data_IF_153755476368
#
_entry.id   IF_153755476368
#
_cell.length_a   1.000
_cell.length_b   1.000
_cell.length_c   1.000
_cell.angle_alpha   90.00
_cell.angle_beta   90.00
_cell.angle_gamma   90.00
#
_symmetry.space_group_name_H-M   'P 1'
#
loop_
_entity.id
_entity.type
_entity.pdbx_description
1 polymer ?
#
# COMPACT_ATOMS: atom_id res chain seq x y z
N UNK A 1 2.26 -5.23 24.31
CA UNK A 1 1.50 -5.12 23.18
C UNK A 1 1.74 -3.83 22.66
N UNK A 2 2.05 -3.96 21.59
CA UNK A 2 2.63 -2.57 20.39
C UNK A 2 1.04 -2.49 20.25
N UNK A 3 0.50 -0.75 20.61
CA UNK A 3 -0.96 -0.45 20.00
C UNK A 3 -0.41 -0.06 18.17
N UNK A 4 -1.86 -0.73 17.34
CA UNK A 4 -1.55 -0.04 16.61
C UNK A 4 -3.14 0.94 16.22
N UNK A 5 -2.79 1.70 15.72
CA UNK A 5 -3.85 2.48 15.07
C UNK A 5 -4.40 2.28 13.92
N UNK A 6 -3.86 2.04 12.71
CA UNK A 6 -4.66 1.36 11.39
C UNK A 6 -3.40 0.28 10.87
N UNK A 7 -4.13 0.00 10.22
CA UNK A 7 -3.37 -1.13 9.22
C UNK A 7 -3.95 -1.37 8.01
N UNK A 8 -3.36 -0.59 6.52
CA UNK A 8 -4.13 -0.61 5.71
C UNK A 8 -4.34 -2.12 4.76
N UNK A 9 -3.31 -3.18 5.58
CA UNK A 9 -4.33 -4.12 4.95
C UNK A 9 -5.47 -5.08 5.44
N UNK A 10 -5.94 -4.17 6.59
CA UNK A 10 -7.02 -5.11 7.68
C UNK A 10 -8.05 -4.89 6.82
N UNK A 11 -9.11 -5.39 6.76
CA UNK A 11 -10.02 -5.03 5.98
C UNK A 11 -11.31 -3.99 6.95
N UNK A 12 -11.28 -4.49 8.06
CA UNK A 12 -12.16 -3.37 8.93
C UNK A 12 -11.42 -2.33 9.40
N UNK A 13 -9.91 -2.41 8.91
CA UNK A 13 -9.55 -0.48 8.89
C UNK A 13 -9.66 0.48 7.39
N UNK A 14 -9.57 -0.51 6.59
CA UNK A 14 -10.08 -0.14 5.29
C UNK A 14 -10.63 -0.86 4.36
N UNK A 15 -11.95 -0.46 3.70
CA UNK A 15 -12.31 -0.89 2.47
C UNK A 15 -12.61 0.15 1.71
N UNK A 16 -12.56 -0.66 0.25
CA UNK A 16 -12.45 -1.93 -0.08
C UNK A 16 -11.15 -2.40 -0.03
N UNK A 17 -9.90 -1.44 0.17
CA UNK A 17 -8.35 -1.56 -0.17
C UNK A 17 -8.01 -0.40 -0.21
N UNK A 18 -6.01 -0.46 -0.83
CA UNK A 18 -5.44 0.34 -0.97
C UNK A 18 -5.36 0.62 -2.60
N UNK A 19 -6.29 -0.21 -3.03
CA UNK A 19 -6.24 0.05 -5.03
C UNK A 19 -8.36 -0.05 -5.10
N UNK A 20 -8.58 1.42 -5.72
CA UNK A 20 -9.89 1.36 -5.40
C UNK A 20 -10.14 1.96 -7.19
N UNK A 21 -11.17 2.13 -7.56
CA UNK A 21 -12.31 2.63 -8.33
C UNK A 21 -12.28 4.38 -8.36
N UNK A 22 -12.30 5.07 -9.32
CA UNK A 22 -12.29 6.53 -9.15
C UNK A 22 -13.92 6.44 -9.11
N UNK A 23 -14.52 7.45 -8.13
CA UNK A 23 -15.28 7.49 -7.27
C UNK A 23 -16.20 6.74 -6.70
N UNK A 24 -15.26 5.07 -6.43
CA UNK A 24 -15.93 4.41 -4.81
C UNK A 24 -15.71 4.62 -3.93
N UNK A 25 -16.95 3.72 -3.57
CA UNK A 25 -17.02 4.44 -2.00
C UNK A 25 -16.53 3.43 -0.96
N UNK A 26 -15.81 4.19 0.48
CA UNK A 26 -14.17 4.09 0.63
C UNK A 26 -14.89 3.62 2.14
N UNK A 27 -14.30 2.95 3.08
CA UNK A 27 -14.62 3.19 4.28
C UNK A 27 -13.17 3.33 5.23
N UNK A 28 -12.57 4.17 5.96
CA UNK A 28 -11.56 4.32 6.43
C UNK A 28 -11.93 4.14 8.15
N UNK A 29 -11.24 2.94 8.92
CA UNK A 29 -11.45 3.00 10.71
C UNK A 29 -10.22 3.04 10.87
N UNK A 30 -10.17 4.00 12.16
CA UNK A 30 -8.81 3.93 13.15
C UNK A 30 -9.34 4.00 14.64
N UNK A 31 -8.31 3.10 15.40
CA UNK A 31 -8.62 3.07 16.72
C UNK A 31 -7.63 3.94 17.44
N UNK A 32 -7.83 4.81 18.48
CA UNK A 32 -7.14 5.74 19.04
C UNK A 32 -7.32 5.44 20.80
N UNK A 33 -6.13 5.06 21.26
CA UNK A 33 -6.27 4.95 23.13
C UNK A 33 -7.33 6.38 23.71
N UNK A 34 -8.62 6.26 24.61
CA UNK A 34 -9.22 7.15 25.34
C UNK A 34 -7.95 7.79 26.19
N UNK A 35 -6.61 7.20 26.39
CA UNK A 35 -5.68 8.18 27.42
C UNK A 35 -5.88 9.39 26.02
N UNK A 36 -5.59 9.83 25.25
CA UNK A 36 -4.86 10.53 23.76
C UNK A 36 -6.74 11.67 24.10
N UNK A 37 -7.86 11.71 24.69
CA UNK A 37 -8.81 12.35 24.72
C UNK A 37 -8.56 13.09 23.59
N UNK A 38 -9.26 12.49 22.12
CA UNK A 38 -9.24 12.79 21.07
C UNK A 38 -10.61 13.47 20.83
N UNK A 39 -10.51 14.75 20.29
CA UNK A 39 -12.00 15.58 19.85
C UNK A 39 -12.58 15.20 18.68
N UNK A 40 -11.24 15.29 17.52
CA UNK A 40 -12.07 15.76 16.32
C UNK A 40 -10.41 14.00 15.71
N UNK A 41 -11.00 13.54 14.38
CA UNK A 41 -10.10 13.10 13.73
C UNK A 41 -10.68 13.46 12.04
N UNK A 42 -9.14 13.75 11.22
CA UNK A 42 -9.17 13.95 9.60
C UNK A 42 -8.17 13.07 8.75
N UNK A 43 -8.97 12.71 7.66
CA UNK A 43 -8.19 11.91 6.65
C UNK A 43 -7.62 13.16 5.61
N UNK A 44 -6.18 13.21 5.89
CA UNK A 44 -5.54 13.92 4.63
C UNK A 44 -5.73 13.37 3.65
N UNK A 45 -5.61 14.01 2.33
CA UNK A 45 -5.46 13.40 1.07
C UNK A 45 -4.57 14.38 0.15
N UNK A 46 -3.61 13.51 -0.36
CA UNK A 46 -2.37 14.51 -0.83
C UNK A 46 -1.98 13.95 -2.41
N UNK A 47 -2.31 14.88 -3.45
CA UNK A 47 -2.18 14.35 -4.64
C UNK A 47 -0.56 14.47 -5.18
N UNK A 48 0.07 14.27 -6.16
CA UNK A 48 1.21 14.77 -6.14
C UNK A 48 1.87 15.51 -7.04
N UNK A 49 0.49 16.42 -7.40
CA UNK A 49 0.11 17.65 -7.88
C UNK A 49 0.30 18.80 -6.47
N UNK A 50 0.23 18.25 -5.36
CA UNK A 50 0.15 19.21 -3.98
C UNK A 50 -0.98 18.99 -3.82
N UNK A 51 -2.12 19.20 -4.72
CA UNK A 51 -3.40 19.35 -3.98
C UNK A 51 -3.69 18.16 -2.46
N UNK A 52 -4.23 19.26 -1.73
CA UNK A 52 -4.68 18.94 0.43
C UNK A 52 -6.58 18.63 0.32
N UNK A 53 -6.95 17.55 0.48
CA UNK A 53 -8.30 17.34 0.98
C UNK A 53 -8.34 16.60 2.35
N UNK A 54 -9.30 17.30 2.99
CA UNK A 54 -9.46 16.73 4.51
C UNK A 54 -10.55 16.65 4.96
N UNK A 55 -10.79 15.35 5.44
CA UNK A 55 -12.21 14.21 5.53
C UNK A 55 -12.34 14.35 7.54
N UNK A 56 -13.51 14.34 7.66
CA UNK A 56 -13.23 14.18 8.89
C UNK A 56 -14.14 13.08 9.60
N UNK A 57 -13.66 12.59 10.56
CA UNK A 57 -14.39 11.24 10.72
C UNK A 57 -14.94 11.80 11.87
N UNK A 58 -16.10 10.53 12.01
CA UNK A 58 -17.43 9.97 13.12
C UNK A 58 -17.13 9.47 14.25
N UNK A 59 -17.12 9.77 15.44
CA UNK A 59 -17.11 8.22 16.16
C UNK A 59 -18.20 7.42 16.38
N UNK A 60 -17.78 6.32 16.33
CA UNK A 60 -17.91 5.24 15.94
C UNK A 60 -18.49 4.36 17.34
N UNK A 61 -17.67 3.88 18.13
CA UNK A 61 -17.70 2.91 19.17
C UNK A 61 -16.69 2.78 20.08
N UNK A 62 -17.04 2.70 21.16
CA UNK A 62 -15.41 2.04 22.39
C UNK A 62 -15.48 0.30 22.02
N UNK A 63 -14.31 0.34 22.58
CA UNK A 63 -14.22 -1.33 22.49
C UNK A 63 -13.01 -1.59 23.49
N UNK A 64 -14.08 -2.13 24.77
CA UNK A 64 -13.70 -2.33 25.92
C UNK A 64 -13.32 -0.96 26.47
N UNK A 65 -12.75 -0.67 27.71
CA UNK A 65 -12.88 0.44 28.37
C UNK A 65 -11.79 1.50 27.58
N UNK A 66 -10.63 1.22 26.67
CA UNK A 66 -9.51 2.08 26.39
C UNK A 66 -9.39 2.82 25.28
N UNK A 67 -10.13 2.07 24.31
CA UNK A 67 -10.16 2.13 22.70
C UNK A 67 -11.76 2.72 22.05
N UNK A 68 -11.48 4.13 21.18
CA UNK A 68 -11.99 4.58 20.75
C UNK A 68 -11.70 4.43 19.27
N UNK A 69 -13.22 3.72 18.70
CA UNK A 69 -13.14 3.89 16.95
C UNK A 69 -13.59 4.71 16.50
N UNK A 70 -12.94 5.39 15.30
CA UNK A 70 -13.35 6.80 14.29
C UNK A 70 -13.60 6.11 12.88
N UNK A 71 -14.88 6.40 12.69
CA UNK A 71 -14.82 5.80 11.11
C UNK A 71 -15.33 7.00 10.12
N UNK A 72 -14.70 7.43 8.55
CA UNK A 72 -14.82 7.65 7.84
C UNK A 72 -15.80 6.47 6.17
N UNK A 73 -16.53 7.72 6.52
CA UNK A 73 -16.98 7.19 4.57
C UNK A 73 -16.79 8.19 3.68
N UNK A 74 -16.05 8.01 2.60
CA UNK A 74 -15.87 8.98 1.65
C UNK A 74 -15.89 8.03 0.04
N UNK A 75 -15.85 8.65 -1.10
CA UNK A 75 -15.78 8.20 -2.17
C UNK A 75 -13.86 8.07 -2.65
N UNK A 76 -13.76 7.43 -3.33
CA UNK A 76 -12.64 7.48 -3.94
C UNK A 76 -12.41 8.74 -4.73
N UNK A 77 -11.30 9.63 -4.97
CA UNK A 77 -11.08 10.51 -6.03
C UNK A 77 -11.49 10.45 -7.26
N UNK A 78 -12.72 10.96 -7.71
CA UNK A 78 -12.50 11.05 -9.01
C UNK A 78 -11.43 11.32 -9.93
N UNK A 79 -10.10 11.67 -10.11
CA UNK A 79 -9.34 11.84 -10.92
C UNK A 79 -8.19 10.53 -10.77
N UNK A 80 -7.54 9.56 -11.57
CA UNK A 80 -7.25 8.42 -11.43
C UNK A 80 -5.92 8.74 -11.09
N UNK A 81 -5.01 7.69 -10.29
CA UNK A 81 -3.41 8.14 -9.91
C UNK A 81 -3.21 7.90 -8.66
N UNK A 82 -2.55 8.12 -8.16
CA UNK A 82 -1.49 8.20 -6.81
C UNK A 82 -1.77 9.16 -5.68
N UNK A 83 -2.78 8.52 -5.21
CA UNK A 83 -3.12 9.56 -3.78
C UNK A 83 -2.31 9.49 -2.74
N UNK A 84 -1.40 10.06 -1.76
CA UNK A 84 -1.06 9.85 -0.43
C UNK A 84 -1.75 10.00 0.48
N UNK A 85 -1.65 9.43 1.61
CA UNK A 85 -2.64 10.06 2.82
C UNK A 85 -2.05 9.31 4.20
N UNK A 86 -2.44 10.36 5.50
CA UNK A 86 -2.18 10.15 6.50
C UNK A 86 -3.22 10.70 7.35
N UNK A 87 -3.42 10.28 8.61
CA UNK A 87 -4.24 11.28 9.55
C UNK A 87 -3.95 12.39 10.47
N UNK A 88 -4.60 12.78 11.30
CA UNK A 88 -3.99 13.94 11.85
C UNK A 88 -5.78 13.37 13.15
N UNK A 89 -5.26 13.85 14.29
CA UNK A 89 -6.20 13.77 15.39
C UNK A 89 -6.14 14.92 16.29
N UNK A 90 -6.89 15.55 17.56
CA UNK A 90 -6.61 16.58 17.67
C UNK A 90 -6.81 15.97 19.27
N UNK A 91 -5.88 16.30 20.29
CA UNK A 91 -6.61 16.18 21.49
C UNK A 91 -5.63 17.83 22.24
N UNK A 92 -6.12 17.74 23.85
CA UNK A 92 -6.40 18.74 24.50
C UNK A 92 -4.66 19.68 24.95
N UNK A 93 -3.77 18.32 24.23
CA UNK A 93 -2.25 18.89 24.17
C UNK A 93 -1.49 19.69 22.73
N UNK A 94 -2.68 19.46 21.32
CA UNK A 94 -2.42 19.82 20.19
C UNK A 94 -2.89 18.37 18.94
N UNK A 95 -2.66 18.92 18.38
CA UNK A 95 -2.67 18.39 16.93
C UNK A 95 -1.41 16.67 16.70
N UNK A 96 -1.91 15.72 16.43
CA UNK A 96 -0.80 14.70 16.36
C UNK A 96 -1.05 13.70 15.08
N UNK A 97 -0.70 13.23 14.68
CA UNK A 97 -0.14 12.82 13.27
C UNK A 97 -0.27 11.38 13.45
N UNK A 98 -1.00 10.58 12.58
CA UNK A 98 -0.73 8.79 12.30
C UNK A 98 -0.37 9.14 11.22
N UNK A 99 1.07 8.44 11.04
CA UNK A 99 1.88 8.01 9.69
C UNK A 99 2.21 6.51 9.28
N UNK A 100 2.97 6.35 8.55
CA UNK A 100 3.06 4.64 7.97
C UNK A 100 4.52 4.79 8.72
N UNK A 101 4.89 3.76 9.19
CA UNK A 101 6.53 3.53 9.92
C UNK A 101 6.75 2.25 8.83
N UNK A 102 8.35 2.05 8.93
CA UNK A 102 9.20 1.31 8.01
C UNK A 102 8.40 -0.01 7.73
N UNK A 103 8.09 -0.58 9.29
CA UNK A 103 7.66 -1.85 8.94
C UNK A 103 6.20 -2.36 8.22
N UNK A 104 5.60 -1.09 7.91
CA UNK A 104 4.65 -1.05 7.62
C UNK A 104 3.47 -0.80 8.23
N UNK A 105 3.30 -0.66 9.32
CA UNK A 105 2.63 -0.02 10.56
C UNK A 105 2.38 1.12 10.94
N UNK A 106 1.26 1.72 11.60
CA UNK A 106 0.72 2.95 11.69
C UNK A 106 2.10 2.90 13.46
N UNK A 107 2.21 4.60 13.07
CA UNK A 107 2.86 5.12 14.25
C UNK A 107 2.50 6.49 14.62
N UNK A 108 1.86 6.80 16.16
CA UNK A 108 1.70 8.03 15.96
C UNK A 108 2.88 9.05 16.08
N UNK A 109 2.79 9.74 15.11
CA UNK A 109 4.24 10.58 15.20
C UNK A 109 4.25 11.01 13.66
N UNK A 110 5.62 11.34 13.65
CA UNK A 110 6.09 11.69 11.84
C UNK A 110 6.57 10.34 11.38
N UNK A 111 6.47 10.16 10.34
CA UNK A 111 6.65 9.08 9.10
C UNK A 111 6.40 9.04 7.98
N UNK A 112 6.25 8.22 7.27
CA UNK A 112 5.42 8.31 5.83
C UNK A 112 4.06 8.40 5.37
N UNK A 113 4.11 8.52 4.33
CA UNK A 113 2.31 8.13 4.01
C UNK A 113 1.85 6.96 3.39
N UNK A 114 0.87 6.59 3.86
CA UNK A 114 -0.02 5.21 2.91
C UNK A 114 0.33 6.22 1.30
N UNK A 115 0.12 5.08 0.02
CA UNK A 115 -0.50 5.10 -0.76
C UNK A 115 -1.75 4.49 -1.30
N UNK A 116 -2.54 5.20 -1.76
CA UNK A 116 -3.76 4.82 -2.57
C UNK A 116 -3.49 4.72 -4.25
N UNK A 117 -4.03 3.93 -4.59
CA UNK A 117 -4.39 4.09 -5.90
C UNK A 117 -5.40 3.80 -6.34
N UNK A 118 -5.72 4.49 -7.37
CA UNK A 118 -7.42 5.37 -7.87
C UNK A 118 -6.92 4.95 -9.30
N UNK A 119 -7.86 3.57 -9.37
CA UNK A 119 -8.51 3.34 -11.38
C UNK A 119 -8.89 3.99 -12.13
N UNK A 120 -9.14 4.07 -13.44
CA UNK A 120 -10.15 4.61 -14.04
C UNK A 120 -11.36 3.36 -13.74
N UNK A 121 -12.57 3.97 -14.10
CA UNK A 121 -13.60 3.25 -13.73
C UNK A 121 -13.74 1.92 -14.88
N UNK A 122 -13.20 1.98 -16.49
CA UNK A 122 -12.78 0.57 -16.92
C UNK A 122 -11.57 0.05 -17.10
N UNK A 123 -10.95 0.21 -15.54
CA UNK A 123 -9.55 -0.40 -15.73
C UNK A 123 -9.91 -1.77 -14.99
N UNK A 124 -10.35 -2.74 -16.23
CA UNK A 124 -10.66 -4.03 -15.37
C UNK A 124 -9.17 -4.77 -16.28
N UNK A 125 -9.24 -5.85 -15.45
CA UNK A 125 -8.19 -6.83 -15.89
C UNK A 125 -9.04 -7.55 -16.35
N UNK A 126 -8.85 -8.32 -17.70
CA UNK A 126 -9.23 -9.49 -18.77
C UNK A 126 -9.73 -10.54 -18.16
N UNK A 127 -11.07 -10.80 -17.77
CA UNK A 127 -11.31 -12.11 -16.78
C UNK A 127 -10.40 -13.54 -17.15
N UNK A 128 -9.60 -13.50 -18.63
CA UNK A 128 -8.83 -14.45 -18.52
C UNK A 128 -7.49 -14.42 -17.51
N UNK A 129 -7.07 -13.21 -17.79
CA UNK A 129 -5.83 -12.89 -16.65
C UNK A 129 -6.01 -12.69 -14.98
N UNK A 130 -7.40 -12.93 -14.59
CA UNK A 130 -7.97 -12.72 -13.09
C UNK A 130 -7.27 -14.14 -12.72
N UNK A 131 -6.59 -13.65 -11.46
CA UNK A 131 -6.33 -14.87 -10.80
C UNK A 131 -4.95 -15.64 -11.09
N UNK A 132 -4.48 -15.39 -12.45
CA UNK A 132 -3.98 -16.27 -13.93
C UNK A 132 -2.38 -16.25 -12.72
N UNK A 133 -0.67 -17.29 -13.26
CA UNK A 133 0.11 -16.38 -13.28
C UNK A 133 0.75 -16.30 -14.55
N UNK A 134 1.33 -15.00 -14.69
CA UNK A 134 2.46 -14.84 -16.04
C UNK A 134 3.58 -14.98 -15.61
N UNK A 135 3.79 -15.73 -16.46
CA UNK A 135 5.37 -16.09 -16.68
C UNK A 135 6.07 -15.79 -17.54
N UNK A 136 7.26 -14.38 -17.69
CA UNK A 136 7.78 -14.23 -18.74
C UNK A 136 9.41 -14.59 -18.84
N UNK A 137 9.50 -15.69 -19.79
CA UNK A 137 10.54 -16.13 -19.91
C UNK A 137 11.62 -15.57 -21.16
N UNK A 138 12.83 -14.99 -20.29
CA UNK A 138 13.83 -14.16 -20.76
C UNK A 138 14.72 -15.84 -21.54
N UNK A 139 14.77 -16.35 -23.19
CA UNK A 139 15.15 -17.20 -23.50
C UNK A 139 17.21 -17.30 -23.32
N UNK A 140 17.36 -16.41 -23.24
CA UNK A 140 18.59 -15.94 -23.29
C UNK A 140 19.62 -16.10 -21.60
N UNK A 141 18.63 -15.66 -20.62
CA UNK A 141 19.05 -16.15 -19.01
C UNK A 141 17.91 -16.64 -18.46
N UNK A 142 17.20 -17.73 -19.28
CA UNK A 142 16.42 -18.56 -18.66
C UNK A 142 17.03 -20.01 -18.31
N UNK A 143 17.29 -20.90 -19.20
CA UNK A 143 17.91 -22.15 -19.04
C UNK A 143 18.27 -22.71 -20.56
N UNK A 144 19.85 -22.94 -20.49
CA UNK A 144 20.21 -23.80 -21.52
C UNK A 144 20.55 -25.66 -21.54
N UNK A 145 19.44 -25.70 -22.89
CA UNK A 145 19.26 -27.03 -22.91
C UNK A 145 20.52 -28.14 -23.22
N UNK A 146 21.91 -27.10 -23.28
CA UNK A 146 23.08 -27.72 -23.66
C UNK A 146 23.29 -28.84 -25.06
N UNK A 147 22.16 -28.54 -26.26
CA UNK A 147 21.97 -29.02 -27.26
C UNK A 147 22.34 -28.19 -28.57
N UNK A 148 22.28 -26.82 -28.08
CA UNK A 148 22.90 -26.02 -28.97
C UNK A 148 23.58 -25.57 -28.72
N UNK A 149 24.90 -25.21 -29.54
CA UNK A 149 25.96 -24.25 -29.20
C UNK A 149 25.75 -22.81 -29.38
N UNK A 150 26.82 -22.02 -28.96
CA UNK A 150 27.00 -20.66 -28.33
C UNK A 150 27.07 -20.20 -29.78
N UNK A 151 26.51 -19.40 -29.92
CA UNK A 151 27.10 -18.21 -30.92
C UNK A 151 28.29 -17.99 -30.88
N UNK A 152 29.43 -18.01 -31.77
CA UNK A 152 31.10 -17.80 -31.37
C UNK A 152 31.45 -16.21 -31.39
N UNK A 153 30.35 -15.46 -31.83
CA UNK A 153 30.63 -13.93 -31.69
C UNK A 153 30.07 -13.04 -30.65
N UNK A 154 29.47 -13.91 -29.12
CA UNK A 154 29.38 -13.09 -28.47
C UNK A 154 30.16 -12.97 -27.05
N UNK A 155 30.48 -11.68 -26.94
CA UNK A 155 31.81 -11.34 -26.12
C UNK A 155 31.22 -12.13 -24.77
N UNK A 156 32.34 -12.82 -24.19
CA UNK A 156 32.19 -13.63 -22.51
C UNK A 156 31.83 -12.75 -21.37
N UNK A 157 31.88 -11.74 -21.08
CA UNK A 157 31.79 -9.97 -20.35
C UNK A 157 30.35 -10.15 -20.35
N UNK A 158 29.54 -10.36 -21.65
CA UNK A 158 27.90 -10.03 -21.84
C UNK A 158 27.20 -10.74 -20.96
N UNK A 159 27.80 -12.07 -21.46
CA UNK A 159 27.10 -12.94 -20.33
C UNK A 159 27.44 -13.18 -18.86
N UNK A 160 28.24 -13.40 -18.67
CA UNK A 160 28.67 -12.89 -17.34
C UNK A 160 27.92 -11.93 -16.46
N UNK A 161 27.81 -10.81 -17.10
CA UNK A 161 27.52 -9.58 -16.13
C UNK A 161 25.82 -9.82 -15.97
N UNK A 162 25.36 -11.01 -16.86
CA UNK A 162 23.64 -10.72 -17.32
C UNK A 162 23.43 -12.09 -15.81
N UNK A 163 24.30 -12.97 -15.80
CA UNK A 163 24.22 -13.98 -14.63
C UNK A 163 24.38 -13.36 -13.20
N UNK A 164 25.31 -12.68 -12.99
CA UNK A 164 25.59 -12.29 -12.14
C UNK A 164 24.66 -10.98 -11.25
N UNK A 165 23.83 -10.22 -11.81
CA UNK A 165 22.57 -9.56 -11.22
C UNK A 165 21.57 -10.52 -11.50
N UNK A 166 21.03 -11.44 -12.03
CA UNK A 166 19.83 -12.25 -11.63
C UNK A 166 19.71 -13.56 -10.88
N UNK A 167 21.04 -14.17 -10.44
CA UNK A 167 21.14 -15.34 -9.72
C UNK A 167 21.40 -15.60 -8.76
N UNK A 168 21.52 -14.79 -7.80
CA UNK A 168 22.14 -15.40 -6.52
C UNK A 168 21.76 -16.56 -5.65
N UNK A 169 20.18 -16.57 -5.06
CA UNK A 169 19.33 -17.27 -4.65
C UNK A 169 18.36 -17.93 -5.50
N UNK A 170 18.61 -18.44 -6.66
CA UNK A 170 17.11 -19.53 -7.05
C UNK A 170 17.62 -20.92 -7.32
N UNK A 171 18.75 -20.71 -6.95
CA UNK A 171 19.44 -22.92 -7.50
C UNK A 171 19.36 -23.27 -5.99
N UNK A 172 19.15 -22.33 -5.07
CA UNK A 172 19.23 -23.32 -3.44
C UNK A 172 17.80 -23.28 -3.58
N UNK A 173 16.84 -22.52 -3.87
CA UNK A 173 15.48 -23.53 -3.43
C UNK A 173 14.50 -24.16 -4.53
N UNK A 174 15.52 -24.94 -5.38
CA UNK A 174 14.90 -25.89 -6.30
C UNK A 174 15.76 -27.46 -5.85
N UNK A 175 16.69 -27.13 -4.87
CA UNK A 175 17.50 -28.63 -4.30
C UNK A 175 17.07 -29.44 -3.28
#
# INVERSE_FOLDING_TARGET
MHFIPYNSRKKYHLSPGAAVRSGEDMIFRIVLPRSEQCSAVRLILETDGGEREDFSFSWERMQGENEEWWRLETAAPENAGIVWYYFEYDTPWGTKKISLESNGNAVIGEGSRWRLTVCRENCGTPLWLRGGTMYQIFPDRFCRSGKTPLPENKPAAEYLSLIHISEPTRLQLIS
#
